data_IF_036434619175
#
_entry.id   IF_036434619175
#
_cell.length_a   1.000
_cell.length_b   1.000
_cell.length_c   1.000
_cell.angle_alpha   90.00
_cell.angle_beta   90.00
_cell.angle_gamma   90.00
#
_symmetry.space_group_name_H-M   'P 1'
#
loop_
_entity.id
_entity.type
_entity.pdbx_description
1 polymer ?
#
# COMPACT_ATOMS: atom_id res chain seq x y z
N UNK A 1 -1.19 -10.44 21.42
CA UNK A 1 -1.69 -10.55 19.71
C UNK A 1 -1.32 -11.91 19.21
N UNK A 2 -0.98 -12.59 20.09
CA UNK A 2 -0.63 -14.22 19.40
C UNK A 2 0.46 -13.95 18.39
N UNK A 3 1.34 -13.17 18.11
CA UNK A 3 1.84 -13.02 17.27
C UNK A 3 3.38 -13.28 17.81
N UNK A 4 3.82 -14.41 17.14
CA UNK A 4 5.34 -14.91 17.08
C UNK A 4 6.16 -13.86 16.97
N UNK A 5 7.19 -13.73 17.92
CA UNK A 5 8.27 -13.19 17.94
C UNK A 5 9.77 -13.46 18.76
N UNK A 6 10.79 -13.17 18.47
CA UNK A 6 12.19 -13.60 19.13
C UNK A 6 13.13 -12.58 18.69
N UNK A 7 13.34 -11.77 20.10
CA UNK A 7 14.67 -10.93 20.09
C UNK A 7 15.80 -11.44 20.19
N UNK A 8 16.50 -10.91 19.23
CA UNK A 8 17.91 -11.10 18.66
C UNK A 8 18.76 -10.35 19.32
N UNK A 9 19.79 -10.71 19.23
CA UNK A 9 21.34 -10.16 20.01
C UNK A 9 22.09 -9.80 17.87
N UNK A 10 22.40 -8.67 18.46
CA UNK A 10 23.72 -8.48 16.44
C UNK A 10 23.92 -9.58 16.16
N UNK A 11 24.63 -10.81 16.86
CA UNK A 11 25.51 -11.48 16.12
C UNK A 11 24.14 -12.26 15.59
N UNK A 12 23.12 -12.99 16.29
CA UNK A 12 22.14 -14.00 16.12
C UNK A 12 21.37 -12.95 14.64
N UNK A 13 21.04 -11.63 14.60
CA UNK A 13 20.38 -11.13 13.91
C UNK A 13 21.51 -11.55 12.47
N UNK A 14 22.22 -11.08 12.21
CA UNK A 14 23.54 -11.54 11.22
C UNK A 14 23.32 -12.62 10.80
N UNK A 15 23.48 -14.01 11.27
CA UNK A 15 22.97 -15.35 11.04
C UNK A 15 21.98 -15.81 10.40
N UNK A 16 20.98 -14.93 10.59
CA UNK A 16 19.66 -14.99 9.81
C UNK A 16 19.72 -14.53 8.61
N UNK A 17 20.62 -13.43 8.64
CA UNK A 17 20.15 -11.99 7.44
C UNK A 17 21.96 -11.80 8.02
N UNK A 18 22.35 -12.99 6.92
CA UNK A 18 23.72 -12.42 6.36
C UNK A 18 24.64 -11.62 5.68
N UNK A 19 23.95 -11.06 4.76
CA UNK A 19 23.79 -9.93 3.95
C UNK A 19 23.71 -8.08 4.77
N UNK A 20 23.58 -8.52 6.16
CA UNK A 20 23.76 -6.90 7.31
C UNK A 20 25.05 -6.69 6.78
N UNK A 21 25.35 -5.30 6.77
CA UNK A 21 26.59 -4.51 6.56
C UNK A 21 27.62 -5.22 8.04
N UNK A 22 28.48 -5.25 8.41
CA UNK A 22 28.85 -5.67 9.70
C UNK A 22 29.36 -4.18 10.27
N UNK A 23 29.95 -3.76 9.71
CA UNK A 23 30.17 -1.74 10.20
C UNK A 23 29.04 -1.34 10.78
N UNK A 24 27.48 -1.67 10.34
CA UNK A 24 26.24 -1.15 10.92
C UNK A 24 25.63 -1.49 11.92
N UNK A 25 26.17 -0.58 13.48
CA UNK A 25 25.89 -0.99 14.68
C UNK A 25 24.43 -0.67 14.79
N UNK A 26 23.58 -1.62 15.46
CA UNK A 26 22.64 -1.71 16.43
C UNK A 26 22.32 -2.59 17.78
N UNK A 27 21.22 -2.26 18.64
CA UNK A 27 21.21 -2.76 20.06
C UNK A 27 20.85 -4.31 19.79
N UNK A 28 19.56 -4.34 19.06
CA UNK A 28 18.97 -6.04 19.23
C UNK A 28 17.76 -5.81 17.43
N UNK A 29 17.49 -6.82 17.46
CA UNK A 29 16.12 -6.93 16.48
C UNK A 29 14.89 -7.64 16.89
N UNK A 30 14.00 -7.46 16.42
CA UNK A 30 12.95 -8.34 16.65
C UNK A 30 12.09 -9.18 15.15
N UNK A 31 12.68 -10.74 15.42
CA UNK A 31 12.49 -11.58 14.25
C UNK A 31 10.87 -12.31 14.28
N UNK A 32 10.67 -12.22 13.08
CA UNK A 32 9.08 -12.14 13.05
C UNK A 32 9.06 -13.56 12.36
N UNK A 33 9.09 -14.75 12.93
CA UNK A 33 9.69 -16.06 11.89
C UNK A 33 8.71 -16.45 10.98
N UNK A 34 7.26 -15.74 10.97
CA UNK A 34 5.75 -16.50 10.25
C UNK A 34 6.16 -15.16 9.83
N UNK A 35 6.33 -14.00 9.28
CA UNK A 35 5.88 -12.99 8.02
C UNK A 35 6.67 -13.26 7.16
N UNK A 36 5.93 -12.58 6.39
CA UNK A 36 6.39 -13.38 4.86
C UNK A 36 6.36 -11.64 4.14
N UNK A 37 7.77 -11.52 2.75
CA UNK A 37 7.53 -10.66 2.10
C UNK A 37 6.57 -10.83 0.44
N UNK A 38 5.23 -9.94 -0.01
CA UNK A 38 4.76 -10.01 -0.92
C UNK A 38 5.27 -8.87 -1.66
N UNK A 39 5.09 -9.43 -2.88
CA UNK A 39 4.95 -8.30 -3.91
C UNK A 39 3.19 -7.66 -4.59
N UNK A 40 2.95 -6.79 -3.72
CA UNK A 40 1.54 -6.68 -3.75
C UNK A 40 1.01 -5.70 -4.89
N UNK A 41 2.04 -5.75 -6.47
CA UNK A 41 1.81 -5.72 -7.91
C UNK A 41 1.42 -6.88 -8.12
N UNK A 42 1.93 -7.91 -7.80
CA UNK A 42 1.96 -9.07 -8.63
C UNK A 42 0.36 -10.01 -7.84
N UNK A 43 0.09 -9.61 -6.83
CA UNK A 43 -0.90 -10.29 -6.32
C UNK A 43 -1.81 -9.27 -6.65
N UNK A 44 -2.35 -8.39 -6.73
CA UNK A 44 -2.98 -7.41 -7.56
C UNK A 44 -3.26 -7.98 -8.34
N UNK A 45 -2.64 -8.15 -9.91
CA UNK A 45 -2.62 -8.82 -11.46
C UNK A 45 -2.79 -10.20 -10.84
N UNK A 46 -2.90 -11.08 -9.97
CA UNK A 46 -3.50 -12.43 -9.88
C UNK A 46 -4.48 -12.53 -9.58
N UNK A 47 -4.80 -11.32 -8.63
CA UNK A 47 -6.62 -11.05 -8.14
C UNK A 47 -7.39 -10.98 -9.27
N UNK A 48 -6.98 -10.10 -9.92
CA UNK A 48 -7.86 -9.41 -10.88
C UNK A 48 -7.80 -10.59 -12.30
N UNK A 49 -6.80 -11.38 -12.67
CA UNK A 49 -6.89 -12.49 -13.29
C UNK A 49 -7.67 -13.67 -12.92
N UNK A 50 -7.57 -13.85 -11.91
CA UNK A 50 -8.44 -14.74 -11.08
C UNK A 50 -10.01 -14.38 -10.86
N UNK A 51 -10.17 -13.13 -10.86
CA UNK A 51 -11.93 -12.76 -10.61
C UNK A 51 -12.40 -12.23 -12.33
N UNK A 52 -11.52 -12.17 -12.68
CA UNK A 52 -11.68 -12.30 -14.45
C UNK A 52 -12.07 -13.08 -14.77
N UNK A 53 -11.70 -14.49 -14.28
CA UNK A 53 -11.77 -15.88 -14.81
C UNK A 53 -13.07 -16.47 -14.19
N UNK A 54 -13.91 -16.16 -13.09
CA UNK A 54 -14.84 -16.45 -12.23
C UNK A 54 -15.63 -15.01 -12.80
N UNK A 55 -15.34 -14.64 -13.94
CA UNK A 55 -16.63 -13.72 -14.58
C UNK A 55 -16.76 -12.24 -14.04
N UNK A 56 -15.86 -11.55 -13.28
CA UNK A 56 -15.72 -10.20 -12.37
C UNK A 56 -15.31 -9.39 -14.00
N UNK A 57 -16.38 -8.30 -14.39
CA UNK A 57 -15.47 -7.51 -15.51
C UNK A 57 -15.06 -6.26 -15.05
N UNK A 58 -13.89 -6.02 -15.82
CA UNK A 58 -13.37 -4.45 -15.06
C UNK A 58 -13.69 -3.78 -16.84
N UNK A 59 -13.60 -2.43 -15.89
CA UNK A 59 -13.56 -1.25 -16.94
C UNK A 59 -12.34 -0.11 -16.62
N UNK A 60 -11.41 -1.02 -17.47
CA UNK A 60 -9.95 0.17 -17.02
C UNK A 60 -10.30 1.71 -18.12
N UNK A 61 -9.83 2.58 -18.14
CA UNK A 61 -9.58 4.20 -18.54
C UNK A 61 -11.07 4.29 -18.44
N UNK A 62 -11.72 4.16 -17.49
CA UNK A 62 -12.93 4.55 -17.53
C UNK A 62 -12.98 5.61 -16.31
N UNK A 63 -13.83 6.77 -16.43
CA UNK A 63 -13.57 7.50 -15.25
C UNK A 63 -15.04 7.96 -14.95
N UNK A 64 -15.22 7.47 -13.96
CA UNK A 64 -16.27 7.92 -13.00
C UNK A 64 -16.62 9.59 -12.82
N UNK A 65 -17.74 9.83 -13.53
CA UNK A 65 -18.39 11.37 -13.22
C UNK A 65 -18.98 11.35 -11.68
N UNK A 66 -20.05 11.04 -11.39
CA UNK A 66 -20.53 11.10 -10.37
C UNK A 66 -21.57 9.73 -9.90
N UNK A 67 -21.96 9.54 -8.84
CA UNK A 67 -22.61 8.46 -8.11
C UNK A 67 -23.51 9.33 -7.73
N UNK A 68 -25.30 8.55 -7.97
CA UNK A 68 -26.35 8.98 -7.18
C UNK A 68 -27.09 7.84 -7.16
N UNK A 69 -28.30 8.16 -6.13
CA UNK A 69 -29.05 7.11 -5.23
C UNK A 69 -30.08 6.60 -6.67
N UNK A 70 -30.24 5.51 -7.44
CA UNK A 70 -31.62 5.08 -8.14
C UNK A 70 -32.71 5.50 -7.04
N UNK A 71 -33.84 6.21 -8.20
CA UNK A 71 -35.66 5.97 -7.34
C UNK A 71 -36.01 4.31 -6.72
N UNK A 72 -35.04 3.48 -7.30
CA UNK A 72 -35.42 2.11 -6.93
C UNK A 72 -34.29 2.19 -5.39
N UNK A 73 -33.99 0.64 -5.47
CA UNK A 73 -32.94 0.05 -4.54
C UNK A 73 -31.36 0.09 -4.43
N UNK A 74 -31.16 0.56 -5.92
CA UNK A 74 -29.76 0.40 -5.88
C UNK A 74 -29.09 1.76 -6.22
N UNK A 75 -27.75 1.82 -7.16
CA UNK A 75 -26.93 3.32 -7.38
C UNK A 75 -27.13 3.41 -9.14
N UNK A 76 -26.75 4.62 -9.59
CA UNK A 76 -26.72 4.87 -10.80
C UNK A 76 -25.13 5.69 -10.68
N UNK A 77 -24.17 4.96 -11.49
CA UNK A 77 -22.70 5.22 -12.04
C UNK A 77 -22.81 6.41 -13.11
N UNK A 78 -22.71 7.79 -12.92
CA UNK A 78 -22.35 8.58 -14.21
C UNK A 78 -20.99 8.22 -14.87
N UNK A 79 -20.86 7.97 -15.88
CA UNK A 79 -19.49 8.01 -16.92
C UNK A 79 -19.11 9.07 -17.99
N UNK A 80 -18.13 9.75 -17.61
CA UNK A 80 -17.53 10.67 -18.60
C UNK A 80 -17.74 9.86 -20.02
N UNK A 81 -18.09 10.80 -21.05
CA UNK A 81 -18.54 9.86 -22.21
C UNK A 81 -19.83 9.41 -22.16
N UNK A 82 -20.66 9.05 -21.91
CA UNK A 82 -21.49 8.11 -21.58
C UNK A 82 -22.72 9.36 -21.54
N UNK A 83 -23.81 9.13 -21.93
CA UNK A 83 -24.96 9.91 -22.15
C UNK A 83 -26.39 9.49 -21.07
N UNK A 84 -25.98 8.46 -20.32
CA UNK A 84 -27.21 7.61 -19.41
C UNK A 84 -25.61 7.03 -18.24
N UNK A 85 -26.68 6.87 -17.39
CA UNK A 85 -25.69 6.69 -16.30
C UNK A 85 -26.11 4.89 -15.92
N UNK A 86 -24.94 4.14 -15.85
CA UNK A 86 -24.90 2.39 -15.70
C UNK A 86 -25.51 2.00 -14.10
N UNK A 87 -26.74 1.82 -13.92
CA UNK A 87 -27.49 1.21 -13.07
C UNK A 87 -26.60 -0.60 -12.38
N UNK A 88 -26.68 0.08 -11.03
CA UNK A 88 -26.41 -1.05 -10.23
C UNK A 88 -26.87 -1.74 -8.64
N UNK A 89 -26.99 -2.59 -8.76
CA UNK A 89 -27.86 -3.01 -7.24
C UNK A 89 -27.09 -2.82 -6.09
N UNK A 90 -25.52 -2.57 -5.77
CA UNK A 90 -24.74 -1.81 -5.15
C UNK A 90 -23.64 -1.35 -5.61
N UNK A 91 -22.94 -0.45 -4.94
CA UNK A 91 -21.39 -0.20 -5.55
C UNK A 91 -20.91 -0.24 -4.56
N UNK A 92 -19.38 -0.19 -4.05
CA UNK A 92 -18.52 0.00 -3.03
C UNK A 92 -17.26 0.73 -3.51
N UNK A 93 -17.25 1.60 -2.30
CA UNK A 93 -16.45 3.27 -2.73
C UNK A 93 -15.15 2.35 -2.44
N UNK A 94 -14.25 2.38 -3.49
CA UNK A 94 -13.05 2.01 -3.26
C UNK A 94 -11.69 2.64 -3.49
N UNK A 95 -12.25 4.06 -3.68
CA UNK A 95 -11.30 5.40 -4.86
C UNK A 95 -10.19 6.06 -4.00
N UNK A 96 -9.65 5.91 -2.66
CA UNK A 96 -8.78 6.58 -1.78
C UNK A 96 -8.78 7.89 -1.41
N UNK A 97 -8.44 8.65 -2.09
CA UNK A 97 -8.66 10.11 -2.03
C UNK A 97 -9.64 10.87 -2.80
N UNK A 98 -10.10 10.19 -3.97
CA UNK A 98 -11.21 10.71 -4.66
C UNK A 98 -12.29 10.68 -4.20
N UNK A 99 -12.67 9.76 -3.34
CA UNK A 99 -13.78 9.08 -2.65
C UNK A 99 -14.44 10.45 -2.19
N UNK A 100 -14.10 11.30 -1.56
CA UNK A 100 -14.41 12.56 -0.86
C UNK A 100 -15.48 13.17 -2.01
N UNK A 101 -14.45 13.14 -3.44
CA UNK A 101 -15.03 14.28 -4.45
C UNK A 101 -16.96 13.66 -4.86
N UNK A 102 -16.95 12.00 -4.25
CA UNK A 102 -18.34 11.48 -4.46
C UNK A 102 -19.02 11.24 -3.76
N UNK A 103 -18.65 11.56 -2.32
CA UNK A 103 -19.32 11.26 -0.91
C UNK A 103 -19.86 12.93 -0.64
N UNK A 104 -18.89 13.68 -0.56
CA UNK A 104 -19.91 14.75 -0.30
C UNK A 104 -20.81 15.14 -0.90
N UNK A 105 -21.14 15.29 -2.34
CA UNK A 105 -22.20 15.60 -2.54
C UNK A 105 -23.64 14.80 -2.22
N UNK A 106 -23.53 13.81 -1.54
CA UNK A 106 -23.98 12.71 -1.39
C UNK A 106 -24.54 12.79 0.37
N UNK A 107 -24.10 13.74 1.26
CA UNK A 107 -23.98 14.05 2.49
C UNK A 107 -23.05 13.34 3.32
N UNK A 108 -22.21 12.81 2.81
CA UNK A 108 -21.63 11.68 3.71
C UNK A 108 -19.82 12.63 3.73
N UNK A 109 -19.52 12.74 4.81
CA UNK A 109 -18.06 13.51 5.10
C UNK A 109 -17.32 12.81 6.04
N UNK A 110 -16.07 12.20 5.20
CA UNK A 110 -15.15 11.52 6.22
C UNK A 110 -13.99 12.29 5.78
N UNK A 111 -13.60 12.39 7.54
CA UNK A 111 -11.97 13.14 7.86
C UNK A 111 -10.98 12.67 7.20
N UNK A 112 -11.09 11.90 5.87
CA UNK A 112 -9.42 11.38 5.13
C UNK A 112 -8.35 12.45 4.73
N UNK A 113 -6.93 12.18 5.13
CA UNK A 113 -5.81 12.78 4.88
C UNK A 113 -5.50 12.19 3.65
N UNK A 114 -4.59 12.53 3.36
CA UNK A 114 -3.28 11.90 1.89
C UNK A 114 -2.28 12.14 3.04
N UNK A 115 -1.46 10.83 2.95
CA UNK A 115 -0.27 10.44 3.35
C UNK A 115 0.80 10.00 2.26
N UNK A 116 1.90 10.56 2.36
CA UNK A 116 2.51 10.61 0.81
C UNK A 116 3.40 9.35 1.61
N UNK A 117 4.06 8.34 0.74
CA UNK A 117 5.06 7.56 1.11
C UNK A 117 6.08 7.38 -0.30
N UNK A 118 7.07 7.60 0.20
CA UNK A 118 8.18 7.02 -0.59
C UNK A 118 8.75 5.80 -1.11
N UNK A 119 9.41 5.23 -1.91
CA UNK A 119 10.20 4.07 -2.16
C UNK A 119 11.20 4.23 -3.21
N UNK A 120 12.23 3.71 -3.43
CA UNK A 120 12.99 3.02 -4.31
C UNK A 120 13.03 2.09 -4.64
N UNK A 121 13.20 1.31 -5.92
CA UNK A 121 13.44 0.22 -6.05
C UNK A 121 14.55 0.03 -6.92
N UNK A 122 15.57 -0.73 -7.06
CA UNK A 122 16.69 -0.56 -7.76
C UNK A 122 16.84 -2.55 -7.99
N UNK A 123 17.53 -2.83 -9.50
CA UNK A 123 18.19 -4.04 -9.59
C UNK A 123 18.99 -4.87 -9.17
N UNK A 124 19.13 -5.83 -8.26
CA UNK A 124 20.22 -6.70 -7.07
C UNK A 124 20.90 -6.43 -8.23
N UNK A 125 22.46 -6.28 -8.09
CA UNK A 125 23.71 -6.43 -8.60
C UNK A 125 24.64 -7.37 -7.91
N UNK A 126 24.65 -7.49 -6.47
CA UNK A 126 25.40 -8.85 -6.17
C UNK A 126 24.27 -9.71 -4.79
N UNK A 127 23.77 -10.42 -5.57
CA UNK A 127 22.66 -11.39 -4.52
C UNK A 127 23.12 -12.10 -3.59
N UNK A 128 24.31 -11.83 -2.56
CA UNK A 128 24.53 -12.26 -1.69
C UNK A 128 25.02 -11.02 -0.83
N UNK A 129 25.24 -9.75 -1.27
CA UNK A 129 25.24 -8.60 -1.24
C UNK A 129 23.53 -8.34 -0.46
N UNK A 130 22.96 -8.78 -0.79
CA UNK A 130 21.18 -7.96 -0.95
C UNK A 130 20.68 -8.99 0.26
N UNK A 131 19.58 -8.87 0.93
CA UNK A 131 18.79 -9.37 1.70
C UNK A 131 18.11 -10.21 1.34
N UNK A 132 17.62 -10.99 2.03
CA UNK A 132 17.09 -12.43 2.45
C UNK A 132 15.67 -12.28 2.43
N UNK A 133 15.23 -11.30 3.02
CA UNK A 133 14.25 -11.27 3.41
C UNK A 133 13.62 -9.56 2.78
N UNK A 134 12.91 -9.16 4.51
CA UNK A 134 12.91 -7.65 4.65
C UNK A 134 13.33 -7.45 5.98
N UNK A 135 14.25 -6.16 5.83
CA UNK A 135 14.51 -5.62 7.53
C UNK A 135 14.27 -4.22 7.49
N UNK A 136 13.41 -3.99 8.60
CA UNK A 136 12.80 -2.64 9.35
C UNK A 136 13.67 -1.73 9.85
N UNK A 137 14.47 -0.85 9.60
CA UNK A 137 15.00 -0.01 10.36
C UNK A 137 14.08 1.00 11.14
N UNK A 138 14.15 0.50 12.42
CA UNK A 138 12.94 1.06 13.35
C UNK A 138 13.31 3.05 13.05
N UNK A 139 14.41 3.18 13.69
CA UNK A 139 15.09 4.38 14.02
C UNK A 139 14.39 5.64 12.01
N UNK A 140 14.60 5.21 11.23
CA UNK A 140 13.96 6.07 9.95
C UNK A 140 12.91 5.81 10.06
N UNK A 141 11.94 4.40 9.85
CA UNK A 141 10.79 3.99 9.71
C UNK A 141 11.04 3.91 8.18
N UNK A 142 11.97 3.12 7.62
CA UNK A 142 12.47 2.37 6.45
C UNK A 142 12.26 1.04 6.45
N UNK A 143 11.48 0.45 5.43
CA UNK A 143 11.70 -1.25 5.05
C UNK A 143 12.57 -1.56 3.94
N UNK A 144 13.81 -2.31 3.68
CA UNK A 144 14.65 -2.96 2.79
C UNK A 144 13.97 -4.32 2.46
N UNK A 145 13.19 -4.80 1.40
CA UNK A 145 12.77 -5.95 0.98
C UNK A 145 13.71 -6.24 -0.20
N UNK A 146 13.56 -7.61 -0.52
CA UNK A 146 13.68 -8.04 -1.47
C UNK A 146 12.42 -8.96 -2.62
N UNK A 147 12.43 -8.72 -3.65
CA UNK A 147 11.51 -8.47 -4.63
C UNK A 147 12.32 -9.21 -5.77
N UNK A 148 12.09 -10.50 -6.11
CA UNK A 148 12.94 -11.19 -6.77
C UNK A 148 14.08 -10.86 -7.10
N UNK A 149 14.38 -10.04 -8.26
CA UNK A 149 15.64 -9.53 -8.77
C UNK A 149 16.06 -7.93 -8.26
N UNK A 150 14.85 -7.33 -7.52
CA UNK A 150 15.60 -6.36 -7.35
C UNK A 150 15.25 -6.23 -5.77
N UNK A 151 16.11 -4.62 -5.20
CA UNK A 151 15.41 -4.30 -4.06
C UNK A 151 14.39 -3.86 -3.79
N UNK A 152 13.72 -3.30 -2.89
CA UNK A 152 12.74 -1.99 -2.61
C UNK A 152 13.10 -1.83 -1.39
N UNK A 153 13.14 -0.08 -1.26
CA UNK A 153 13.74 0.73 0.06
C UNK A 153 12.18 1.71 0.24
N UNK A 154 11.38 1.36 1.14
CA UNK A 154 10.11 2.46 1.38
C UNK A 154 10.17 3.02 2.72
N UNK A 155 9.69 3.93 2.63
CA UNK A 155 9.34 4.69 4.05
C UNK A 155 9.46 6.44 3.84
N UNK A 156 9.74 6.98 4.75
CA UNK A 156 10.01 8.38 4.78
C UNK A 156 8.36 8.72 4.39
N UNK A 157 7.91 9.29 5.51
CA UNK A 157 6.19 9.80 5.44
C UNK A 157 6.12 11.13 5.04
N UNK A 158 5.52 11.70 4.41
CA UNK A 158 4.73 12.74 4.20
C UNK A 158 3.35 13.25 4.83
N UNK A 159 2.84 14.27 5.22
CA UNK A 159 1.60 14.75 5.45
C UNK A 159 1.73 16.40 4.74
N UNK A 160 0.24 16.38 3.84
CA UNK A 160 0.18 17.27 2.88
C UNK A 160 0.75 17.30 1.99
N UNK A 161 1.33 18.12 1.39
CA UNK A 161 2.19 18.30 -0.32
C UNK A 161 1.22 17.98 -1.33
N UNK A 162 1.70 17.03 -2.28
CA UNK A 162 1.35 16.68 -3.60
C UNK A 162 2.20 15.89 -4.23
N UNK A 163 1.63 14.56 -4.71
CA UNK A 163 1.83 13.73 -5.81
C UNK A 163 3.21 14.19 -6.68
N UNK A 164 3.22 15.51 -6.98
CA UNK A 164 3.92 15.69 -7.93
C UNK A 164 5.39 16.35 -7.47
N UNK A 165 5.27 16.89 -6.08
CA UNK A 165 6.37 17.39 -6.00
C UNK A 165 7.02 16.43 -4.74
N UNK A 166 8.22 15.85 -5.49
CA UNK A 166 9.05 14.87 -4.82
C UNK A 166 10.24 15.48 -3.96
N UNK A 167 10.23 15.51 -2.86
CA UNK A 167 11.32 15.60 -1.71
C UNK A 167 12.35 15.01 -2.08
N UNK A 168 13.78 15.56 -2.27
CA UNK A 168 14.86 14.77 -2.54
C UNK A 168 15.80 14.79 -1.24
N UNK A 169 15.07 14.94 -0.06
CA UNK A 169 15.97 14.59 1.12
C UNK A 169 15.02 12.97 1.78
N UNK A 170 13.74 12.77 1.48
CA UNK A 170 13.37 11.58 1.42
C UNK A 170 13.90 10.42 0.63
N UNK A 171 14.35 10.72 -0.64
CA UNK A 171 15.12 9.78 -1.49
C UNK A 171 16.59 9.76 -1.00
N UNK A 172 17.22 10.55 -0.76
CA UNK A 172 18.30 10.48 0.10
C UNK A 172 18.83 9.80 0.99
N UNK A 173 17.74 9.61 2.46
CA UNK A 173 17.31 9.02 3.33
C UNK A 173 17.29 7.75 2.99
N UNK A 174 16.35 7.00 2.35
CA UNK A 174 16.01 5.54 1.56
C UNK A 174 17.21 5.31 0.65
N UNK A 175 18.29 6.29 0.10
CA UNK A 175 19.59 5.45 -0.34
C UNK A 175 20.56 5.18 0.52
N UNK A 176 20.67 6.27 1.52
CA UNK A 176 21.22 6.36 2.48
C UNK A 176 20.94 5.25 3.86
N UNK A 177 19.95 4.78 3.80
CA UNK A 177 19.26 3.46 4.76
C UNK A 177 19.88 2.39 3.99
N UNK A 178 19.54 2.26 2.70
CA UNK A 178 20.21 0.95 1.85
C UNK A 178 21.74 0.40 2.11
N UNK A 179 22.41 1.83 1.50
CA UNK A 179 23.58 1.25 1.68
C UNK A 179 24.24 1.48 3.36
N UNK A 180 24.05 1.64 4.00
CA UNK A 180 24.03 1.49 5.66
C UNK A 180 24.24 -0.02 6.23
N UNK A 181 22.57 -0.41 6.28
CA UNK A 181 22.23 -1.97 6.02
C UNK A 181 22.85 -2.62 4.95
N UNK A 182 22.62 -2.36 4.14
CA UNK A 182 22.99 -3.71 2.78
C UNK A 182 24.21 -2.80 1.19
N UNK A 183 25.30 -2.36 1.79
CA UNK A 183 26.18 -1.82 1.02
C UNK A 183 26.58 -3.00 -0.35
N UNK A 184 26.52 -2.46 -1.54
CA UNK A 184 26.73 -3.15 -2.50
C UNK A 184 25.32 -4.27 -3.38
N UNK A 185 24.39 -3.98 -2.68
CA UNK A 185 23.25 -4.67 -2.92
C UNK A 185 22.55 -4.49 -4.30
N UNK A 186 23.13 -3.36 -4.81
CA UNK A 186 22.64 -2.83 -6.02
C UNK A 186 23.59 -2.03 -6.56
N UNK A 187 22.78 -1.42 -7.88
CA UNK A 187 23.53 -0.26 -8.54
C UNK A 187 22.54 0.87 -8.79
N UNK A 188 22.92 1.63 -7.40
CA UNK A 188 21.47 2.61 -7.19
C UNK A 188 21.91 4.09 -8.52
N UNK A 189 22.99 4.28 -9.08
CA UNK A 189 23.73 5.02 -10.03
C UNK A 189 22.76 5.13 -11.60
N UNK A 190 22.59 3.53 -11.49
CA UNK A 190 22.26 3.14 -13.02
C UNK A 190 20.51 1.82 -12.65
N UNK A 191 19.51 2.56 -13.17
CA UNK A 191 18.29 1.70 -13.30
C UNK A 191 17.38 1.85 -12.01
N UNK A 192 17.78 2.87 -11.04
CA UNK A 192 17.03 3.26 -9.42
C UNK A 192 15.37 3.50 -10.03
N UNK A 193 14.33 3.29 -9.96
CA UNK A 193 12.95 3.93 -9.71
C UNK A 193 12.68 4.62 -8.60
N UNK A 194 12.58 6.02 -8.61
CA UNK A 194 11.60 6.47 -7.58
C UNK A 194 10.18 6.36 -8.01
N UNK A 195 9.53 6.55 -6.21
CA UNK A 195 8.10 6.41 -6.49
C UNK A 195 8.11 7.45 -5.46
N UNK A 196 6.75 8.20 -5.73
CA UNK A 196 5.65 8.83 -4.51
C UNK A 196 4.30 8.44 -4.76
N UNK A 197 3.84 7.54 -3.70
CA UNK A 197 2.49 7.36 -3.81
C UNK A 197 1.85 8.59 -2.84
N UNK A 198 0.53 8.29 -2.71
CA UNK A 198 -0.58 8.71 -1.33
C UNK A 198 -1.57 7.70 -0.97
N UNK A 199 -1.12 7.64 -0.10
CA UNK A 199 -2.65 6.92 0.84
C UNK A 199 -3.52 7.61 1.35
N UNK A 200 -4.55 7.10 1.89
CA UNK A 200 -5.60 7.84 2.90
C UNK A 200 -5.47 7.44 4.35
N UNK A 201 -5.36 8.00 4.79
CA UNK A 201 -5.41 7.71 6.30
C UNK A 201 -6.77 8.61 7.07
N UNK A 202 -7.50 8.03 8.27
CA UNK A 202 -8.24 8.68 9.11
C UNK A 202 -7.13 8.79 10.48
N UNK A 203 -7.54 10.13 11.22
CA UNK A 203 -6.92 10.51 12.35
C UNK A 203 -6.58 9.22 13.05
N UNK A 204 -7.77 8.36 13.22
CA UNK A 204 -7.33 7.51 14.49
C UNK A 204 -7.02 6.38 13.79
N UNK A 205 -6.52 5.84 12.42
CA UNK A 205 -5.95 5.14 11.77
C UNK A 205 -6.62 3.76 11.61
N UNK A 206 -7.64 3.57 11.79
CA UNK A 206 -9.00 2.61 11.28
C UNK A 206 -9.53 3.25 10.02
N UNK A 207 -9.51 2.01 9.31
CA UNK A 207 -10.36 1.57 7.91
C UNK A 207 -12.12 2.16 8.38
N UNK A 208 -12.51 2.33 7.13
CA UNK A 208 -13.90 2.83 6.63
C UNK A 208 -14.56 1.71 6.46
N UNK A 209 -15.32 0.69 6.94
CA UNK A 209 -15.50 -0.16 6.13
C UNK A 209 -17.57 -0.37 6.79
N UNK A 210 -18.12 -0.75 5.63
CA UNK A 210 -19.54 -0.98 5.67
C UNK A 210 -20.69 0.10 5.17
N UNK A 211 -21.50 0.16 5.39
CA UNK A 211 -22.57 1.11 4.97
C UNK A 211 -22.30 2.29 5.10
N UNK A 212 -22.67 3.05 4.43
CA UNK A 212 -22.17 4.62 3.81
C UNK A 212 -23.24 5.73 4.44
N UNK A 213 -24.41 4.82 5.01
CA UNK A 213 -25.50 5.68 5.25
C UNK A 213 -26.47 5.64 3.99
N UNK A 214 -25.93 6.39 2.53
CA UNK A 214 -26.86 6.69 1.41
C UNK A 214 -27.06 5.17 0.86
N UNK A 215 -28.45 4.62 0.46
CA UNK A 215 -28.95 3.83 0.41
C UNK A 215 -28.29 2.80 -1.13
N UNK A 216 -27.52 1.43 -0.88
CA UNK A 216 -27.12 0.89 -1.81
C UNK A 216 -25.86 1.21 -2.59
N UNK A 217 -25.09 2.21 -1.19
CA UNK A 217 -23.71 2.09 -1.19
C UNK A 217 -22.85 2.35 0.26
N UNK A 218 -21.87 1.41 -0.52
CA UNK A 218 -20.97 0.97 0.91
C UNK A 218 -19.57 0.99 0.80
N UNK A 219 -18.78 1.17 2.03
CA UNK A 219 -17.37 1.92 2.01
C UNK A 219 -16.67 0.59 2.28
N UNK A 220 -15.27 1.21 1.51
CA UNK A 220 -13.87 0.23 2.15
C UNK A 220 -12.97 1.39 1.89
N UNK A 221 -12.40 1.97 2.77
CA UNK A 221 -11.77 3.55 2.13
C UNK A 221 -10.41 3.29 3.38
N UNK A 222 -9.47 3.93 3.15
CA UNK A 222 -8.71 4.71 4.40
C UNK A 222 -8.19 3.76 5.68
N UNK A 223 -7.26 2.46 4.81
CA UNK A 223 -6.55 1.64 5.15
C UNK A 223 -5.49 1.97 5.84
N UNK A 224 -4.42 2.90 5.17
CA UNK A 224 -3.65 3.87 5.70
C UNK A 224 -2.18 2.84 5.60
N UNK A 225 -1.47 2.45 6.54
CA UNK A 225 -0.06 1.88 6.26
C UNK A 225 -0.34 0.39 6.45
N UNK A 226 -1.62 0.15 7.48
CA UNK A 226 -2.32 -1.18 7.39
C UNK A 226 -2.93 -1.99 5.83
N UNK A 227 -3.14 -1.26 5.39
CA UNK A 227 -3.84 -1.57 4.03
C UNK A 227 -3.67 -2.92 3.43
N UNK A 228 -2.13 -3.37 3.44
CA UNK A 228 -1.64 -4.33 2.78
C UNK A 228 -2.00 -5.64 3.87
N UNK A 229 -1.80 -5.92 4.90
CA UNK A 229 -2.34 -6.78 6.07
C UNK A 229 -3.67 -7.09 6.29
N UNK A 230 -4.56 -5.81 6.17
CA UNK A 230 -5.96 -6.02 6.06
C UNK A 230 -6.60 -6.62 4.91
N UNK A 231 -5.84 -6.33 3.82
CA UNK A 231 -6.74 -6.27 2.23
C UNK A 231 -7.52 -7.21 2.52
N UNK A 232 -7.38 -8.71 2.78
CA UNK A 232 -8.19 -9.63 2.45
C UNK A 232 -9.28 -9.91 3.79
N UNK A 233 -8.83 -9.44 4.46
CA UNK A 233 -10.03 -9.50 6.16
C UNK A 233 -10.79 -8.40 5.42
N UNK A 234 -10.64 -6.89 5.14
CA UNK A 234 -11.76 -5.72 4.69
C UNK A 234 -12.21 -6.62 3.32
N UNK A 235 -12.30 -7.08 2.02
CA UNK A 235 -12.83 -7.49 1.25
C UNK A 235 -13.57 -9.07 1.87
N UNK A 236 -13.30 -9.99 2.77
CA UNK A 236 -14.48 -10.81 3.69
C UNK A 236 -15.49 -10.02 4.00
N UNK A 237 -15.13 -9.06 5.01
CA UNK A 237 -15.94 -8.37 5.57
C UNK A 237 -16.74 -7.31 4.82
N UNK A 238 -16.79 -7.04 3.93
CA UNK A 238 -17.23 -6.02 2.70
C UNK A 238 -18.05 -7.14 2.20
N UNK A 239 -18.00 -8.48 1.63
CA UNK A 239 -18.80 -9.61 1.06
C UNK A 239 -19.74 -10.20 2.00
N UNK A 240 -19.10 -9.95 3.19
CA UNK A 240 -20.49 -10.56 4.27
C UNK A 240 -21.39 -9.57 4.45
N UNK A 241 -21.07 -8.32 4.00
CA UNK A 241 -21.93 -7.08 4.48
C UNK A 241 -23.16 -6.82 3.28
N UNK A 242 -22.81 -7.12 2.17
CA UNK A 242 -23.49 -6.99 1.08
C UNK A 242 -24.26 -8.54 0.64
#
# INVERSE_FOLDING_TARGET
AGVAFKELSPEETRKIEFALNPDTSFHSAVHLPNDEVGNCRQVALMIKSEAQRIGVNFSFNTCVKQINTSNGSGVDIGVYGENSPRPFDAAVMCAGLESTRFLEPLGVKIPMAAVHGYSVSATIREPLNAPRSAVMDEHYKITISRLGNRVRVAGSTELGGSLQNKRSAAFRTLYKTLNDWFPGASNLSNGAQEWKGALTMLPDGAPVLGASGVRGLWLNLAHGTSGWALSCGSARVMADLI
#
